data_IF_630412036688
#
_entry.id   IF_630412036688
#
_cell.length_a   1.000
_cell.length_b   1.000
_cell.length_c   1.000
_cell.angle_alpha   90.00
_cell.angle_beta   90.00
_cell.angle_gamma   90.00
#
_symmetry.space_group_name_H-M   'P 1'
#
loop_
_entity.id
_entity.type
_entity.pdbx_description
1 polymer ?
#
# COMPACT_ATOMS: atom_id res chain seq x y z
N UNK A 1 -26.89 21.05 -3.52
CA UNK A 1 -27.83 19.94 -4.08
C UNK A 1 -28.93 20.11 -3.44
N UNK A 2 -29.89 20.02 -3.32
CA UNK A 2 -31.35 20.83 -2.78
C UNK A 2 -32.04 18.88 -2.66
N UNK A 3 -31.66 18.93 -1.03
CA UNK A 3 -32.02 17.95 -0.56
C UNK A 3 -33.49 17.61 -0.23
N UNK A 4 -34.31 17.52 -1.24
CA UNK A 4 -35.90 17.43 -1.73
C UNK A 4 -36.29 16.11 -0.48
N UNK A 5 -36.43 16.31 0.95
CA UNK A 5 -37.32 15.47 1.34
C UNK A 5 -38.25 15.46 1.01
N UNK A 6 -38.61 14.30 -0.03
CA UNK A 6 -40.53 14.42 -0.28
C UNK A 6 -41.33 13.72 1.06
N UNK A 7 -41.90 15.20 1.49
CA UNK A 7 -42.44 14.57 3.00
C UNK A 7 -43.86 13.88 2.44
N UNK A 8 -44.03 12.78 1.80
CA UNK A 8 -45.39 12.37 1.33
C UNK A 8 -46.36 12.13 2.90
N UNK A 9 -47.84 12.51 2.82
CA UNK A 9 -48.21 12.44 4.13
C UNK A 9 -49.02 11.01 3.63
N UNK A 10 -49.41 9.95 5.07
CA UNK A 10 -49.85 9.00 4.98
C UNK A 10 -51.57 9.02 4.20
N UNK A 11 -52.01 10.37 4.60
CA UNK A 11 -53.16 10.82 3.93
C UNK A 11 -53.21 11.01 2.24
N UNK A 12 -52.08 11.47 2.08
CA UNK A 12 -51.97 11.48 0.28
C UNK A 12 -51.60 10.27 -0.21
N UNK A 13 -50.96 9.23 0.42
CA UNK A 13 -50.66 7.68 0.35
C UNK A 13 -52.08 7.32 0.07
N UNK A 14 -52.76 7.38 1.27
CA UNK A 14 -54.45 7.06 1.32
C UNK A 14 -55.44 7.26 0.36
N UNK A 15 -55.01 8.46 -0.63
CA UNK A 15 -56.04 9.08 -1.53
C UNK A 15 -55.74 8.72 -2.65
N UNK A 16 -54.36 8.50 -2.70
CA UNK A 16 -53.78 8.15 -3.84
C UNK A 16 -53.83 6.55 -3.87
N UNK A 17 -54.08 5.85 -3.10
CA UNK A 17 -54.45 4.73 -3.47
C UNK A 17 -56.14 4.04 -3.18
N UNK A 18 -57.07 5.30 -2.89
CA UNK A 18 -58.13 4.73 -2.25
C UNK A 18 -58.72 4.23 -1.38
N UNK A 19 -57.58 4.90 -0.39
CA UNK A 19 -57.91 4.65 1.22
C UNK A 19 -57.71 2.45 1.23
N UNK A 20 -56.45 2.08 0.45
CA UNK A 20 -56.00 0.59 0.03
C UNK A 20 -56.91 -0.07 -0.24
N UNK A 21 -57.89 0.54 -1.50
CA UNK A 21 -58.73 -0.45 -2.11
C UNK A 21 -57.92 -2.09 -3.26
N UNK A 22 -59.00 -2.91 -2.27
CA UNK A 22 -58.57 -3.98 -3.11
C UNK A 22 -58.14 -4.24 -4.71
N UNK A 23 -59.23 -3.00 -5.33
CA UNK A 23 -59.05 -2.52 -6.64
C UNK A 23 -57.71 -2.04 -7.22
N UNK A 24 -56.64 -1.31 -6.10
CA UNK A 24 -55.48 -0.90 -6.80
C UNK A 24 -54.58 -1.81 -5.98
N UNK A 25 -54.79 -3.14 -5.53
CA UNK A 25 -54.08 -3.92 -5.00
C UNK A 25 -53.02 -4.49 -6.27
N UNK A 26 -52.06 -4.66 -6.35
CA UNK A 26 -51.00 -4.99 -7.69
C UNK A 26 -50.65 -6.44 -7.01
N UNK A 27 -50.24 -6.49 -5.79
CA UNK A 27 -49.97 -8.06 -5.33
C UNK A 27 -50.06 -8.37 -3.84
N UNK A 28 -50.49 -9.34 -2.98
CA UNK A 28 -50.59 -9.85 -1.94
C UNK A 28 -49.57 -10.71 -1.30
N UNK A 29 -49.61 -10.33 -0.30
CA UNK A 29 -48.44 -11.78 0.50
C UNK A 29 -48.63 -11.66 1.69
N UNK A 30 -48.29 -12.89 2.70
CA UNK A 30 -48.65 -12.99 4.01
C UNK A 30 -49.00 -12.34 5.08
N UNK A 31 -48.03 -11.19 4.77
CA UNK A 31 -48.06 -9.85 5.88
C UNK A 31 -48.56 -8.70 5.34
N UNK A 32 -48.75 -8.62 4.01
CA UNK A 32 -48.84 -6.96 3.09
C UNK A 32 -49.45 -7.28 1.82
N UNK A 33 -50.11 -5.87 2.10
CA UNK A 33 -50.26 -5.71 0.19
C UNK A 33 -49.06 -4.37 -0.15
N UNK A 34 -49.20 -4.78 -1.59
CA UNK A 34 -48.79 -3.94 -2.21
C UNK A 34 -49.94 -3.28 -3.27
N UNK A 35 -50.22 -1.84 -2.63
CA UNK A 35 -51.23 -0.69 -4.16
C UNK A 35 -50.81 0.29 -4.83
N UNK A 36 -50.74 0.18 -5.77
CA UNK A 36 -50.78 1.00 -6.65
C UNK A 36 -51.36 2.43 -6.76
N UNK A 37 -51.03 3.19 -6.46
CA UNK A 37 -51.90 4.79 -6.91
C UNK A 37 -51.10 6.03 -7.13
N UNK A 38 -51.63 7.06 -7.33
CA UNK A 38 -51.19 8.02 -7.91
C UNK A 38 -51.34 9.51 -6.91
N UNK A 39 -50.19 10.12 -6.36
CA UNK A 39 -50.03 11.17 -5.61
C UNK A 39 -49.86 12.50 -6.49
N UNK A 40 -50.88 13.61 -6.29
CA UNK A 40 -50.96 14.76 -7.03
C UNK A 40 -50.21 15.97 -5.75
N UNK A 41 -49.15 16.51 -6.43
CA UNK A 41 -48.64 17.40 -5.55
C UNK A 41 -48.77 18.66 -6.52
N UNK A 42 -48.01 20.34 -6.27
CA UNK A 42 -47.65 20.83 -7.20
C UNK A 42 -46.73 21.06 -8.14
N UNK A 43 -46.33 19.79 -8.35
CA UNK A 43 -45.04 19.70 -9.25
C UNK A 43 -45.39 18.45 -10.32
N UNK A 44 -46.64 17.55 -10.26
CA UNK A 44 -47.81 16.62 -10.58
C UNK A 44 -48.26 15.44 -10.34
N UNK A 45 -48.16 15.02 -10.89
CA UNK A 45 -48.93 13.49 -10.87
C UNK A 45 -47.18 12.06 -10.87
N UNK A 46 -47.29 11.84 -9.61
CA UNK A 46 -46.25 10.76 -9.00
C UNK A 46 -47.13 9.49 -8.99
N UNK A 47 -46.82 8.55 -9.80
CA UNK A 47 -47.22 6.94 -9.70
C UNK A 47 -46.11 6.68 -8.42
N UNK A 48 -47.08 6.02 -7.40
CA UNK A 48 -46.62 5.28 -6.36
C UNK A 48 -47.05 3.73 -6.03
N UNK A 49 -46.28 2.77 -5.62
CA UNK A 49 -46.57 1.69 -5.02
C UNK A 49 -46.07 1.95 -3.42
N UNK A 50 -47.46 1.39 -2.54
CA UNK A 50 -47.31 1.62 -1.20
C UNK A 50 -47.53 0.38 -1.09
N UNK A 51 -46.70 -0.22 0.14
CA UNK A 51 -46.87 -1.57 0.66
C UNK A 51 -47.18 -1.41 1.90
N UNK A 52 -48.37 -2.27 2.69
CA UNK A 52 -48.73 -2.26 3.58
C UNK A 52 -48.71 -3.18 4.37
N UNK A 53 -48.49 -3.05 5.56
CA UNK A 53 -48.64 -4.33 6.18
C UNK A 53 -49.86 -4.34 6.83
N UNK A 54 -50.67 -6.04 6.34
CA UNK A 54 -52.02 -5.87 7.12
C UNK A 54 -51.63 -7.67 7.83
N UNK A 55 -52.43 -7.46 8.88
CA UNK A 55 -52.34 -8.23 10.06
C UNK A 55 -53.29 -9.39 10.19
N UNK A 56 -54.35 -8.83 9.51
CA UNK A 56 -56.15 -9.89 8.91
C UNK A 56 -55.73 -10.28 7.73
N UNK A 57 -55.04 -10.39 7.05
CA UNK A 57 -55.13 -11.48 6.15
C UNK A 57 -54.78 -12.82 6.62
N UNK A 58 -54.99 -13.15 7.40
CA UNK A 58 -55.34 -14.54 8.86
C UNK A 58 -56.93 -15.38 8.26
N UNK A 59 -57.37 -14.19 8.32
CA UNK A 59 -59.01 -14.77 8.18
C UNK A 59 -59.78 -14.91 7.11
N UNK A 60 -59.54 -14.56 6.06
CA UNK A 60 -60.07 -15.01 4.73
C UNK A 60 -59.16 -15.84 4.13
N UNK A 61 -60.23 -16.73 4.12
CA UNK A 61 -59.52 -18.23 3.36
C UNK A 61 -58.07 -17.79 2.24
N UNK A 62 -57.10 -17.98 1.96
CA UNK A 62 -55.78 -18.16 1.33
C UNK A 62 -55.78 -20.11 1.47
N UNK A 63 -56.04 -20.27 0.85
CA UNK A 63 -55.73 -21.69 0.13
C UNK A 63 -53.94 -21.66 0.28
N UNK A 64 -53.24 -22.05 1.29
CA UNK A 64 -52.34 -22.78 1.29
C UNK A 64 -51.08 -21.88 1.04
N UNK A 65 -50.92 -20.71 1.09
CA UNK A 65 -49.58 -19.70 1.07
C UNK A 65 -48.43 -20.01 1.83
N UNK A 66 -48.73 -21.60 2.88
CA UNK A 66 -47.32 -21.38 4.14
C UNK A 66 -46.29 -22.65 2.62
N UNK A 67 -46.54 -23.09 1.26
CA UNK A 67 -46.01 -23.05 0.55
C UNK A 67 -44.77 -21.90 -0.06
N UNK A 68 -45.43 -20.90 -0.29
CA UNK A 68 -44.79 -19.82 -0.82
C UNK A 68 -43.31 -19.18 -0.33
N UNK A 69 -43.44 -19.20 1.39
CA UNK A 69 -42.56 -18.99 1.98
C UNK A 69 -41.06 -20.11 2.26
N UNK A 70 -41.70 -21.41 2.63
CA UNK A 70 -41.42 -22.71 2.47
C UNK A 70 -41.01 -23.10 0.99
N UNK A 71 -41.46 -22.69 -0.01
CA UNK A 71 -40.64 -22.45 -1.02
C UNK A 71 -39.05 -21.72 -1.53
N UNK A 72 -38.92 -20.67 -0.74
CA UNK A 72 -38.09 -19.89 -1.34
C UNK A 72 -36.97 -20.42 -0.39
N UNK A 73 -37.77 -20.86 0.62
CA UNK A 73 -36.27 -21.50 2.46
C UNK A 73 -35.94 -22.75 1.64
N UNK A 74 -37.38 -23.54 0.97
CA UNK A 74 -36.78 -24.90 0.85
C UNK A 74 -36.11 -25.29 -0.57
N UNK A 75 -36.11 -24.12 -1.47
CA UNK A 75 -35.30 -24.14 -2.61
C UNK A 75 -33.68 -23.58 -2.45
N UNK A 76 -33.87 -22.31 -1.75
CA UNK A 76 -32.25 -21.99 -1.28
C UNK A 76 -31.75 -22.69 -0.73
N UNK A 77 -32.15 -24.00 0.59
CA UNK A 77 -31.77 -24.82 1.21
C UNK A 77 -31.31 -25.98 0.00
N UNK A 78 -32.35 -26.76 -0.94
CA UNK A 78 -32.04 -27.58 -2.09
C UNK A 78 -30.82 -26.96 -2.80
N UNK A 79 -30.90 -25.95 -3.34
CA UNK A 79 -30.39 -25.55 -4.23
C UNK A 79 -28.45 -25.44 -3.30
N UNK A 80 -28.22 -25.06 -2.14
CA UNK A 80 -26.88 -25.09 -1.21
C UNK A 80 -26.38 -26.25 -1.34
N UNK A 81 -27.20 -27.60 -0.78
CA UNK A 81 -27.06 -28.79 -0.77
C UNK A 81 -26.42 -29.24 -1.80
N UNK A 82 -27.07 -29.02 -3.03
CA UNK A 82 -27.25 -29.32 -4.09
C UNK A 82 -25.38 -29.37 -4.97
N UNK A 83 -25.40 -28.09 -5.06
CA UNK A 83 -24.60 -26.96 -5.46
C UNK A 83 -22.98 -26.56 -4.26
N UNK A 84 -23.54 -26.45 -3.21
CA UNK A 84 -22.63 -26.15 -2.37
C UNK A 84 -22.36 -24.37 -2.02
N UNK A 85 -23.23 -23.58 -2.61
CA UNK A 85 -23.39 -22.66 -2.87
C UNK A 85 -24.56 -21.89 -3.56
N UNK A 86 -24.98 -20.53 -3.64
CA UNK A 86 -26.10 -20.05 -3.73
C UNK A 86 -25.63 -19.05 -4.85
N UNK A 87 -24.93 -19.20 -5.76
CA UNK A 87 -24.51 -18.11 -7.12
C UNK A 87 -25.68 -17.91 -7.67
N UNK A 88 -26.44 -18.87 -8.35
CA UNK A 88 -27.34 -18.94 -8.91
C UNK A 88 -28.70 -17.56 -8.61
N UNK A 89 -28.90 -17.79 -6.97
CA UNK A 89 -29.59 -17.08 -6.49
C UNK A 89 -28.89 -15.48 -6.28
N UNK A 90 -27.83 -15.22 -6.22
CA UNK A 90 -27.33 -13.66 -6.52
C UNK A 90 -27.68 -12.70 -7.69
N UNK A 91 -28.42 -11.64 -7.25
CA UNK A 91 -28.53 -10.78 -8.22
C UNK A 91 -26.97 -10.71 -9.33
N UNK A 92 -27.30 -10.83 -10.97
CA UNK A 92 -25.98 -10.93 -11.37
C UNK A 92 -25.55 -9.21 -11.03
N UNK A 93 -26.16 -7.92 -11.08
CA UNK A 93 -25.28 -7.36 -10.96
C UNK A 93 -24.50 -6.86 -10.01
N UNK A 94 -24.98 -7.29 -8.85
CA UNK A 94 -24.14 -7.29 -7.29
C UNK A 94 -22.93 -8.74 -7.47
N UNK A 95 -23.31 -9.76 -8.10
CA UNK A 95 -22.10 -10.94 -8.18
C UNK A 95 -20.73 -10.84 -8.57
N UNK A 96 -20.47 -9.75 -9.33
CA UNK A 96 -19.09 -9.34 -9.33
C UNK A 96 -18.42 -8.59 -8.36
N UNK A 97 -19.50 -8.04 -7.73
CA UNK A 97 -18.92 -6.79 -6.25
C UNK A 97 -18.74 -7.77 -5.09
N UNK A 98 -18.78 -8.45 -4.88
CA UNK A 98 -19.23 -9.02 -3.57
C UNK A 98 -17.61 -10.55 -3.59
N UNK A 99 -16.73 -10.04 -2.85
CA UNK A 99 -15.70 -10.97 -2.74
C UNK A 99 -15.78 -12.01 -2.32
N UNK A 100 -15.29 -13.75 -2.76
CA UNK A 100 -15.72 -14.62 -2.32
C UNK A 100 -15.98 -14.79 -0.81
N UNK A 101 -14.87 -14.83 -0.21
CA UNK A 101 -14.75 -14.65 1.03
C UNK A 101 -15.65 -13.96 2.15
N UNK A 102 -16.48 -13.27 1.79
CA UNK A 102 -17.60 -12.67 2.08
C UNK A 102 -18.93 -13.22 1.56
N UNK A 103 -19.17 -13.59 0.28
CA UNK A 103 -20.19 -14.38 0.13
C UNK A 103 -20.32 -15.94 0.28
N UNK A 104 -19.20 -16.49 0.32
CA UNK A 104 -18.85 -17.93 1.16
C UNK A 104 -19.73 -17.64 2.95
N UNK A 105 -19.44 -16.61 3.22
CA UNK A 105 -19.29 -15.93 4.77
C UNK A 105 -21.15 -16.11 4.70
N UNK A 106 -21.30 -15.37 4.10
CA UNK A 106 -22.52 -15.00 3.89
C UNK A 106 -23.96 -16.08 3.69
N UNK A 107 -23.60 -16.37 2.57
CA UNK A 107 -24.27 -17.51 2.19
C UNK A 107 -24.26 -19.01 3.55
N UNK A 108 -23.44 -19.35 3.87
CA UNK A 108 -22.84 -20.16 4.78
C UNK A 108 -23.56 -20.10 6.27
N UNK A 109 -24.24 -18.70 6.65
CA UNK A 109 -24.93 -18.22 7.88
C UNK A 109 -26.23 -17.67 7.44
N UNK A 110 -26.45 -17.56 6.01
CA UNK A 110 -27.98 -17.52 5.71
C UNK A 110 -28.57 -18.83 5.76
N UNK A 111 -27.83 -19.83 5.32
CA UNK A 111 -28.45 -20.98 5.63
C UNK A 111 -28.32 -21.85 6.99
N UNK A 112 -27.28 -21.52 7.94
CA UNK A 112 -27.53 -22.30 8.64
C UNK A 112 -28.90 -21.47 9.23
N UNK A 113 -29.43 -19.92 9.15
CA UNK A 113 -30.73 -19.53 9.54
C UNK A 113 -31.83 -20.30 9.30
N UNK A 114 -31.13 -20.89 8.24
CA UNK A 114 -32.78 -21.55 7.74
C UNK A 114 -32.90 -23.06 8.15
N UNK A 115 -32.08 -23.37 8.82
CA UNK A 115 -32.20 -24.82 8.96
C UNK A 115 -33.71 -25.06 10.19
N UNK A 116 -34.26 -26.66 9.47
CA UNK A 116 -35.35 -27.08 9.75
C UNK A 116 -35.05 -27.14 11.55
N UNK A 117 -34.45 -27.57 12.13
CA UNK A 117 -34.39 -28.23 13.46
C UNK A 117 -33.64 -26.70 13.91
N UNK A 118 -33.90 -26.14 15.22
CA UNK A 118 -33.70 -24.79 15.81
C UNK A 118 -32.74 -25.10 16.60
N UNK A 119 -31.64 -25.88 17.22
CA UNK A 119 -30.62 -26.09 17.41
C UNK A 119 -29.67 -26.46 16.65
N UNK A 120 -30.11 -25.99 15.69
CA UNK A 120 -28.88 -25.70 14.10
C UNK A 120 -28.44 -24.41 14.14
N UNK A 121 -29.73 -23.68 14.31
CA UNK A 121 -29.79 -22.46 13.80
C UNK A 121 -28.23 -21.83 15.14
N UNK A 122 -27.92 -20.58 14.05
CA UNK A 122 -27.15 -19.82 14.96
C UNK A 122 -27.71 -19.06 16.21
N UNK A 123 -26.81 -18.69 17.10
CA UNK A 123 -27.14 -17.99 18.16
C UNK A 123 -27.44 -16.44 17.68
N UNK A 124 -28.11 -15.76 18.00
CA UNK A 124 -27.73 -14.11 17.21
C UNK A 124 -26.18 -13.66 17.49
N UNK A 125 -25.90 -13.78 18.82
CA UNK A 125 -24.20 -13.61 18.85
C UNK A 125 -23.36 -14.19 17.05
N UNK A 126 -23.51 -15.39 17.14
CA UNK A 126 -22.78 -16.51 16.40
C UNK A 126 -23.22 -15.55 14.71
N UNK A 127 -24.15 -14.89 14.50
CA UNK A 127 -24.55 -14.36 13.44
C UNK A 127 -24.23 -13.08 13.31
N UNK A 128 -24.15 -11.98 14.27
CA UNK A 128 -23.34 -10.98 14.29
C UNK A 128 -21.79 -11.02 13.27
N UNK A 129 -21.64 -12.27 14.62
CA UNK A 129 -19.51 -12.51 14.76
C UNK A 129 -19.48 -12.87 13.01
N UNK A 130 -20.07 -13.61 12.27
CA UNK A 130 -19.78 -14.17 11.03
C UNK A 130 -20.54 -13.03 9.88
N UNK A 131 -21.58 -12.18 10.32
CA UNK A 131 -21.76 -10.80 9.44
C UNK A 131 -20.84 -9.91 9.46
N UNK A 132 -20.33 -10.10 11.09
CA UNK A 132 -18.89 -8.95 10.72
C UNK A 132 -17.58 -9.37 10.00
N UNK A 133 -17.56 -10.45 9.87
CA UNK A 133 -16.62 -11.01 9.55
C UNK A 133 -16.85 -11.51 7.93
N UNK A 134 -17.91 -11.33 7.19
CA UNK A 134 -18.21 -11.40 5.78
C UNK A 134 -17.95 -9.59 5.69
N UNK A 135 -18.11 -8.90 6.41
CA UNK A 135 -18.22 -6.95 5.88
C UNK A 135 -16.63 -7.02 5.96
N UNK A 136 -16.06 -7.29 6.82
CA UNK A 136 -13.93 -7.36 7.10
C UNK A 136 -13.63 -7.63 5.82
N UNK A 137 -14.12 -8.51 5.13
CA UNK A 137 -13.20 -9.61 4.15
C UNK A 137 -13.94 -8.49 2.68
N UNK A 138 -14.80 -8.06 2.57
CA UNK A 138 -15.06 -6.93 1.84
C UNK A 138 -14.73 -5.97 2.04
N UNK A 139 -14.46 -5.19 3.17
CA UNK A 139 -13.62 -3.94 3.39
C UNK A 139 -12.08 -3.87 3.16
N UNK A 140 -11.58 -5.54 3.44
CA UNK A 140 -10.20 -5.72 3.19
C UNK A 140 -9.59 -5.65 1.63
N UNK A 141 -10.52 -6.22 0.96
CA UNK A 141 -10.81 -5.89 -0.41
C UNK A 141 -10.72 -4.71 -1.16
N UNK A 142 -11.71 -3.99 -0.59
CA UNK A 142 -12.01 -2.53 -1.32
C UNK A 142 -11.17 -1.85 -1.05
N UNK A 143 -10.40 -1.46 0.09
CA UNK A 143 -9.38 -0.82 0.29
C UNK A 143 -8.11 -0.94 0.18
N UNK A 144 -7.35 -2.38 0.28
CA UNK A 144 -5.94 -2.60 0.00
C UNK A 144 -6.41 -3.12 -1.23
N UNK A 145 -6.97 -4.22 -1.82
CA UNK A 145 -6.83 -4.67 -3.37
C UNK A 145 -6.13 -3.55 -4.02
N UNK A 146 -7.10 -2.53 -4.43
CA UNK A 146 -6.57 -0.98 -5.09
C UNK A 146 -5.15 -0.41 -4.93
N UNK A 147 -4.89 -1.02 -3.60
CA UNK A 147 -3.49 -0.15 -3.05
C UNK A 147 -2.17 -0.98 -3.63
N UNK A 148 -2.58 -2.34 -4.09
CA UNK A 148 -1.64 -3.56 -4.49
C UNK A 148 -1.28 -3.45 -5.93
N UNK A 149 -0.21 -3.63 -6.23
CA UNK A 149 0.14 -3.36 -7.39
C UNK A 149 -0.07 -4.58 -7.99
N UNK A 150 -0.86 -4.15 -9.08
CA UNK A 150 -1.53 -5.40 -10.33
C UNK A 150 -0.57 -6.94 -10.05
N UNK A 151 0.65 -6.44 -10.30
CA UNK A 151 1.25 -7.99 -10.03
C UNK A 151 1.80 -8.04 -8.85
N UNK A 152 1.32 -8.00 -8.25
CA UNK A 152 2.19 -8.11 -6.78
C UNK A 152 2.04 -9.72 -6.48
N UNK A 153 0.91 -10.62 -6.93
CA UNK A 153 1.04 -12.28 -6.86
C UNK A 153 2.30 -12.73 -7.38
N UNK A 154 2.86 -11.83 -8.72
CA UNK A 154 4.15 -12.46 -9.29
C UNK A 154 5.32 -12.11 -8.62
N UNK A 155 5.48 -11.00 -8.05
CA UNK A 155 6.60 -10.36 -7.59
C UNK A 155 6.41 -11.72 -6.22
N UNK A 156 5.63 -11.47 -5.23
CA UNK A 156 5.60 -12.51 -4.32
C UNK A 156 6.10 -13.89 -4.28
N UNK A 157 5.88 -14.37 -5.82
CA UNK A 157 6.39 -16.09 -6.45
C UNK A 157 7.57 -16.08 -6.37
N UNK A 158 8.70 -14.51 -6.58
CA UNK A 158 9.87 -14.84 -6.60
C UNK A 158 10.78 -14.54 -5.48
N UNK A 159 9.55 -14.63 -4.08
CA UNK A 159 10.30 -14.98 -2.73
C UNK A 159 10.83 -16.65 -2.22
N UNK A 160 11.53 -16.54 -1.34
CA UNK A 160 11.77 -17.94 -1.26
C UNK A 160 10.82 -18.81 -0.68
N UNK A 161 9.88 -18.44 -0.07
CA UNK A 161 8.84 -18.77 0.77
C UNK A 161 7.38 -18.46 0.00
N UNK A 162 7.35 -18.45 -0.82
CA UNK A 162 5.53 -17.55 -1.13
C UNK A 162 4.31 -18.71 -0.49
N UNK A 163 4.32 -19.26 0.03
CA UNK A 163 3.05 -19.98 0.63
C UNK A 163 3.03 -18.82 1.88
N UNK A 164 3.86 -18.54 2.88
CA UNK A 164 3.73 -17.38 4.19
C UNK A 164 2.70 -16.36 3.32
N UNK A 165 2.62 -16.39 2.15
CA UNK A 165 1.65 -14.75 1.78
C UNK A 165 0.41 -15.27 1.58
N UNK A 166 -0.53 -16.64 1.20
CA UNK A 166 -1.45 -17.11 0.53
C UNK A 166 -2.44 -16.51 1.66
N UNK A 167 -2.24 -16.93 3.10
CA UNK A 167 -3.31 -16.81 4.20
C UNK A 167 -3.52 -15.58 4.76
N UNK A 168 -2.72 -14.75 4.26
CA UNK A 168 -2.67 -13.43 4.49
C UNK A 168 -3.73 -12.34 4.09
N UNK A 169 -4.27 -11.57 4.82
CA UNK A 169 -5.59 -10.39 4.21
C UNK A 169 -4.23 -9.43 3.74
N UNK A 170 -5.69 -8.49 2.36
CA UNK A 170 -4.77 -7.70 2.00
C UNK A 170 -4.38 -6.93 2.10
N UNK A 171 -4.79 -6.71 3.26
CA UNK A 171 -4.07 -5.25 4.36
C UNK A 171 -2.82 -5.87 5.02
N UNK A 172 -2.75 -7.46 5.25
CA UNK A 172 -1.41 -7.78 6.30
C UNK A 172 -0.07 -7.71 4.20
N UNK A 173 -1.04 -8.23 3.22
CA UNK A 173 -0.01 -8.20 2.42
C UNK A 173 0.87 -6.62 2.06
N UNK A 174 -0.29 -5.70 1.76
CA UNK A 174 0.10 -4.05 1.81
C UNK A 174 1.46 -3.75 2.93
N UNK A 175 1.01 -4.50 4.21
CA UNK A 175 1.91 -4.12 5.40
C UNK A 175 3.42 -5.02 5.07
N UNK A 176 3.36 -5.68 4.89
CA UNK A 176 4.50 -6.54 4.45
C UNK A 176 5.34 -6.10 2.92
N UNK A 177 4.85 -5.58 1.65
CA UNK A 177 5.34 -4.94 0.97
C UNK A 177 5.62 -3.63 1.24
N UNK A 178 4.75 -3.01 2.07
CA UNK A 178 5.69 -1.58 3.03
C UNK A 178 6.68 -1.64 3.57
N UNK A 179 6.87 -2.50 4.33
CA UNK A 179 8.44 -3.00 5.35
C UNK A 179 9.05 -3.37 4.44
N UNK A 180 8.97 -4.20 3.30
CA UNK A 180 9.88 -4.80 2.32
C UNK A 180 10.07 -6.58 2.65
N UNK A 181 9.96 -6.70 1.34
CA UNK A 181 9.80 -8.45 1.64
C UNK A 181 11.52 -8.61 0.21
N UNK A 182 12.53 -9.77 0.93
CA UNK A 182 13.10 -10.08 0.06
C UNK A 182 13.15 -11.07 -0.85
N UNK A 183 13.54 -11.02 -2.11
CA UNK A 183 13.86 -11.86 -3.56
C UNK A 183 14.68 -11.94 -3.74
N UNK A 184 14.96 -12.88 -4.85
CA UNK A 184 16.10 -13.21 -5.83
C UNK A 184 17.50 -13.84 -4.72
N UNK A 185 16.75 -14.86 -3.57
CA UNK A 185 17.64 -15.48 -3.05
C UNK A 185 18.23 -14.17 -1.84
N UNK A 186 17.39 -13.22 -0.83
CA UNK A 186 17.52 -12.66 -0.58
C UNK A 186 18.50 -11.15 -0.89
N UNK A 187 18.90 -11.45 -2.18
CA UNK A 187 19.66 -10.03 -2.81
C UNK A 187 18.92 -9.01 -3.25
N UNK A 188 17.57 -8.85 -3.39
CA UNK A 188 16.88 -7.92 -3.47
C UNK A 188 15.74 -7.23 -2.36
N UNK A 189 16.00 -6.47 -2.02
CA UNK A 189 14.13 -6.47 -1.34
C UNK A 189 13.26 -5.35 -1.93
N UNK A 190 12.25 -5.71 -2.06
CA UNK A 190 10.97 -4.87 -2.90
C UNK A 190 10.39 -4.10 -1.81
N UNK A 191 10.02 -2.79 -1.62
CA UNK A 191 8.82 -2.52 -0.76
C UNK A 191 8.08 -1.09 -1.62
N UNK A 192 7.21 -0.97 -1.47
CA UNK A 192 6.08 0.03 -1.34
C UNK A 192 6.33 1.65 -0.32
N UNK A 193 6.19 2.64 -1.20
CA UNK A 193 5.90 3.44 -0.48
C UNK A 193 4.70 4.10 -0.03
N UNK A 194 4.49 4.97 0.55
CA UNK A 194 2.88 5.18 0.60
C UNK A 194 1.88 5.69 0.06
N UNK A 195 2.35 6.16 -1.55
CA UNK A 195 1.30 6.21 -2.55
C UNK A 195 1.70 5.15 -3.90
N UNK A 196 2.33 3.92 -2.97
CA UNK A 196 2.22 2.92 -4.10
C UNK A 196 3.40 2.68 -4.75
N UNK A 197 4.44 4.11 -4.38
CA UNK A 197 6.15 3.42 -4.90
C UNK A 197 6.28 2.73 -5.29
N UNK A 198 7.62 2.06 -6.27
CA UNK A 198 7.98 0.87 -5.94
C UNK A 198 9.61 1.45 -5.80
N UNK A 199 9.93 0.25 -4.94
CA UNK A 199 11.61 0.59 -4.40
C UNK A 199 11.86 -0.45 -4.21
N UNK A 200 13.50 -0.58 -4.67
CA UNK A 200 14.26 -1.54 -4.37
C UNK A 200 15.10 -1.31 -3.85
N UNK A 201 15.67 -2.44 -2.97
CA UNK A 201 17.42 -2.28 -2.10
C UNK A 201 18.01 -3.32 -2.64
N UNK A 202 19.38 -3.35 -2.99
CA UNK A 202 19.92 -4.26 -3.81
C UNK A 202 21.42 -5.08 -2.52
N UNK A 203 21.53 -5.93 -2.88
CA UNK A 203 22.12 -6.73 -1.31
C UNK A 203 24.04 -6.27 -1.85
N UNK A 204 24.64 -5.80 -0.95
CA UNK A 204 26.23 -5.86 -0.97
C UNK A 204 26.46 -7.36 -1.69
N UNK A 205 25.46 -8.77 -1.16
CA UNK A 205 26.23 -10.13 -2.18
C UNK A 205 25.76 -9.78 -2.99
N UNK A 206 25.31 -8.81 -4.14
CA UNK A 206 25.06 -9.16 -5.69
C UNK A 206 26.47 -7.84 -6.05
N UNK A 207 27.08 -7.64 -5.14
CA UNK A 207 28.37 -6.56 -6.12
C UNK A 207 29.41 -7.63 -6.08
N UNK A 208 30.27 -7.16 -7.00
CA UNK A 208 31.31 -7.91 -7.82
C UNK A 208 32.73 -6.71 -6.61
N UNK A 209 33.80 -7.42 -6.09
CA UNK A 209 34.82 -6.82 -5.38
C UNK A 209 35.47 -7.24 -6.22
N UNK A 210 36.76 -6.41 -6.93
CA UNK A 210 38.21 -6.77 -6.93
C UNK A 210 38.95 -6.97 -5.54
N UNK A 211 38.61 -5.92 -4.40
CA UNK A 211 39.18 -6.41 -3.11
C UNK A 211 39.13 -7.67 -2.22
N UNK A 212 39.99 -8.29 -1.88
CA UNK A 212 39.74 -9.64 -1.13
C UNK A 212 39.57 -9.15 0.37
N UNK A 213 39.46 -7.74 1.06
CA UNK A 213 39.14 -7.75 2.58
C UNK A 213 37.93 -7.58 2.76
N UNK A 214 37.08 -8.22 3.05
CA UNK A 214 35.67 -7.95 3.45
C UNK A 214 35.40 -9.19 4.07
N UNK A 215 34.71 -8.86 4.99
CA UNK A 215 33.79 -9.60 6.19
C UNK A 215 32.14 -9.81 6.19
N UNK A 216 31.50 -10.88 6.26
CA UNK A 216 30.19 -10.74 6.60
C UNK A 216 29.90 -10.57 7.60
N UNK A 217 29.08 -9.57 8.17
CA UNK A 217 28.57 -9.65 9.22
C UNK A 217 26.90 -9.39 9.15
N UNK A 218 26.50 -10.15 10.42
CA UNK A 218 24.70 -9.82 10.61
C UNK A 218 24.84 -8.47 11.39
N UNK A 219 23.91 -7.67 10.96
CA UNK A 219 23.35 -7.01 11.78
C UNK A 219 22.21 -6.41 12.12
N UNK A 220 21.69 -6.49 13.30
CA UNK A 220 20.33 -6.20 13.59
C UNK A 220 19.59 -5.47 12.95
N UNK A 221 20.02 -4.28 12.95
CA UNK A 221 19.36 -3.00 12.55
C UNK A 221 19.11 -3.34 10.84
N UNK A 222 19.74 -4.17 10.28
CA UNK A 222 20.04 -4.57 8.70
C UNK A 222 18.72 -5.24 7.95
N UNK A 223 18.05 -4.93 6.84
CA UNK A 223 17.21 -5.19 6.44
C UNK A 223 17.01 -6.19 5.65
N UNK A 224 19.05 -6.06 5.03
CA UNK A 224 19.54 -8.15 4.98
C UNK A 224 20.06 -8.61 5.95
N UNK A 225 19.74 -9.94 5.89
CA UNK A 225 21.21 -11.00 7.09
C UNK A 225 22.16 -10.64 7.14
N UNK A 226 22.82 -10.66 6.02
CA UNK A 226 24.46 -10.35 6.09
C UNK A 226 24.89 -9.22 5.41
N UNK A 227 25.67 -8.23 5.99
CA UNK A 227 26.18 -7.15 5.23
C UNK A 227 27.72 -7.23 4.78
N UNK A 228 28.76 -6.62 3.98
CA UNK A 228 29.75 -6.50 3.81
C UNK A 228 30.14 -5.39 4.97
N UNK A 229 31.18 -5.53 5.44
CA UNK A 229 32.17 -5.27 6.60
C UNK A 229 33.48 -4.44 5.50
N UNK A 230 33.85 -3.51 5.53
CA UNK A 230 35.30 -3.30 4.79
C UNK A 230 35.68 -1.94 6.10
N UNK A 231 37.16 -2.68 5.89
CA UNK A 231 38.07 -1.79 6.64
C UNK A 231 39.08 -1.35 5.94
N UNK A 232 38.80 -0.82 4.42
CA UNK A 232 40.06 0.31 3.78
C UNK A 232 39.08 0.92 2.67
N UNK A 233 38.09 2.04 2.59
CA UNK A 233 37.44 2.94 1.67
C UNK A 233 38.45 3.33 0.72
N UNK A 234 39.08 3.59 0.71
CA UNK A 234 39.84 4.31 -0.15
C UNK A 234 40.29 3.68 -1.57
N UNK A 235 40.00 2.45 -1.48
CA UNK A 235 40.47 1.54 -2.34
C UNK A 235 38.96 0.30 -3.20
N UNK A 236 37.97 1.01 -2.64
CA UNK A 236 36.66 0.58 -3.32
C UNK A 236 36.79 -0.01 -5.02
N UNK A 237 36.73 -0.94 -5.47
CA UNK A 237 36.24 -0.97 -6.23
C UNK A 237 35.11 -1.85 -6.47
N UNK A 238 34.53 -1.07 -6.02
CA UNK A 238 32.78 -2.27 -6.46
C UNK A 238 32.15 -1.99 -7.86
N UNK A 239 32.01 -3.00 -8.52
CA UNK A 239 30.96 -3.22 -9.68
C UNK A 239 29.70 -3.73 -9.12
N UNK A 240 28.61 -2.77 -9.62
CA UNK A 240 26.96 -3.50 -9.33
C UNK A 240 26.47 -3.01 -10.39
N UNK A 241 25.91 -4.09 -11.23
CA UNK A 241 25.06 -4.65 -11.99
C UNK A 241 23.40 -4.53 -10.99
N UNK A 242 22.69 -3.68 -11.80
CA UNK A 242 21.13 -3.04 -11.51
C UNK A 242 19.97 -3.29 -12.36
N UNK A 243 19.29 -3.99 -12.41
CA UNK A 243 18.24 -4.64 -12.89
C UNK A 243 16.87 -3.79 -12.39
N UNK A 244 16.07 -3.17 -12.99
CA UNK A 244 15.22 -2.62 -12.84
C UNK A 244 13.72 -3.45 -13.07
N UNK A 245 13.85 -4.48 -12.68
CA UNK A 245 12.56 -5.75 -12.93
C UNK A 245 11.58 -5.42 -11.97
N UNK A 246 11.33 -4.62 -10.48
CA UNK A 246 10.39 -4.52 -9.78
C UNK A 246 10.24 -3.39 -10.08
N UNK A 247 10.81 -2.32 -10.48
CA UNK A 247 10.37 -1.17 -11.05
C UNK A 247 9.44 -0.54 -11.52
N UNK A 248 8.40 0.11 -11.69
CA UNK A 248 7.81 0.95 -12.44
C UNK A 248 8.28 1.61 -13.74
N UNK A 249 8.02 0.88 -14.85
CA UNK A 249 8.24 1.57 -16.15
C UNK A 249 7.42 3.47 -15.93
N UNK A 250 8.06 3.79 -16.95
CA UNK A 250 8.16 5.96 -17.23
C UNK A 250 8.14 6.64 -16.06
N UNK A 251 9.27 5.68 -14.90
CA UNK A 251 9.12 6.50 -13.67
C UNK A 251 10.33 7.10 -14.05
N UNK A 252 10.79 8.25 -13.10
CA UNK A 252 12.03 8.83 -13.11
C UNK A 252 12.65 7.85 -11.27
N UNK A 253 13.91 7.35 -11.49
CA UNK A 253 14.56 6.85 -10.27
C UNK A 253 15.50 7.53 -9.66
N UNK A 254 15.93 8.13 -8.05
CA UNK A 254 17.06 8.06 -7.90
C UNK A 254 17.77 6.95 -6.90
N UNK A 255 18.97 6.54 -7.73
CA UNK A 255 20.25 5.83 -6.74
C UNK A 255 20.76 5.94 -5.84
N UNK A 256 20.92 5.44 -4.33
CA UNK A 256 21.74 6.01 -3.67
C UNK A 256 22.43 4.66 -3.04
N UNK A 257 23.43 5.28 -2.75
CA UNK A 257 24.21 4.07 -1.94
C UNK A 257 24.30 4.08 -0.19
N UNK A 258 23.74 3.13 0.40
CA UNK A 258 23.52 3.08 1.75
C UNK A 258 24.82 2.43 2.44
N UNK A 259 25.24 2.84 3.57
CA UNK A 259 26.47 2.68 4.25
C UNK A 259 26.05 2.85 5.74
N UNK A 260 27.04 2.66 6.76
CA UNK A 260 26.73 2.83 8.03
C UNK A 260 28.37 2.56 8.57
N UNK A 261 28.80 3.62 9.48
CA UNK A 261 29.94 3.75 10.16
C UNK A 261 30.11 2.73 11.09
N UNK A 262 31.48 1.93 11.74
CA UNK A 262 31.09 0.97 12.35
C UNK A 262 32.63 2.07 13.38
N UNK A 263 32.48 1.56 14.76
CA UNK A 263 33.24 2.77 15.62
C UNK A 263 32.40 3.22 16.81
N UNK A 264 32.76 3.23 17.85
CA UNK A 264 32.48 4.26 19.12
C UNK A 264 32.02 5.57 19.14
N UNK A 265 32.71 6.35 17.53
CA UNK A 265 31.69 7.54 18.03
C UNK A 265 30.86 7.45 16.83
N UNK A 266 29.90 7.61 17.22
CA UNK A 266 28.48 7.90 16.03
C UNK A 266 28.43 9.45 15.13
N UNK A 267 29.04 9.87 14.43
CA UNK A 267 28.53 10.67 13.92
C UNK A 267 27.24 11.72 14.14
N UNK A 268 26.96 12.34 14.69
CA UNK A 268 25.62 13.04 15.04
C UNK A 268 25.16 13.83 13.80
N UNK A 269 26.40 14.52 13.17
CA UNK A 269 26.21 15.25 11.97
C UNK A 269 25.00 14.66 11.09
N UNK A 270 24.10 15.66 10.56
CA UNK A 270 22.67 15.46 9.94
C UNK A 270 23.70 15.35 8.36
N UNK A 271 25.12 15.68 7.95
CA UNK A 271 25.59 15.63 6.73
C UNK A 271 27.12 15.18 6.41
N UNK A 272 27.75 14.48 5.76
CA UNK A 272 29.28 14.58 5.58
C UNK A 272 29.45 14.83 4.05
N UNK A 273 30.72 15.00 3.94
CA UNK A 273 31.42 15.42 3.01
C UNK A 273 31.98 14.20 2.50
N UNK A 274 32.38 13.32 1.41
CA UNK A 274 32.36 12.21 1.07
C UNK A 274 33.51 12.03 -0.04
N UNK A 275 33.84 12.94 -1.03
CA UNK A 275 34.05 13.01 -2.26
C UNK A 275 33.66 11.55 -2.98
N UNK A 276 32.81 11.07 -3.37
CA UNK A 276 32.83 9.46 -4.10
C UNK A 276 33.10 10.19 -5.45
N UNK A 277 34.04 8.98 -5.98
CA UNK A 277 34.08 9.05 -7.61
C UNK A 277 33.31 7.93 -8.31
N UNK A 278 32.92 7.97 -9.09
CA UNK A 278 32.28 6.56 -9.60
C UNK A 278 31.98 6.88 -11.26
N UNK A 279 31.84 5.74 -12.20
CA UNK A 279 31.63 5.27 -13.19
C UNK A 279 30.08 4.92 -13.43
N UNK A 280 29.34 5.56 -14.52
CA UNK A 280 28.05 4.82 -15.17
C UNK A 280 28.32 5.24 -16.42
N UNK A 281 28.24 3.60 -17.20
CA UNK A 281 28.44 3.78 -18.34
C UNK A 281 29.91 3.95 -19.01
N UNK A 282 30.23 5.03 -20.02
CA UNK A 282 31.82 5.65 -19.80
C UNK A 282 31.82 6.65 -19.22
N UNK A 283 30.46 7.17 -18.47
CA UNK A 283 31.13 8.68 -17.78
C UNK A 283 31.58 8.47 -16.33
N UNK A 284 32.60 9.40 -16.08
CA UNK A 284 33.16 9.62 -14.38
C UNK A 284 32.20 10.55 -14.16
N UNK A 285 31.35 10.07 -12.74
CA UNK A 285 31.03 11.05 -11.91
C UNK A 285 30.92 11.14 -10.21
N UNK A 286 30.97 12.39 -9.91
CA UNK A 286 31.22 12.83 -8.16
C UNK A 286 30.41 13.13 -7.81
N UNK A 287 30.14 12.21 -6.16
CA UNK A 287 28.80 12.51 -5.25
C UNK A 287 30.02 13.07 -4.05
N UNK A 288 29.40 13.66 -3.61
CA UNK A 288 30.09 14.46 -2.67
C UNK A 288 29.90 14.63 -1.09
N UNK A 289 28.14 14.30 -1.06
CA UNK A 289 27.68 14.09 0.84
C UNK A 289 26.59 12.88 0.52
N UNK A 290 26.93 12.96 1.80
CA UNK A 290 26.34 11.80 2.48
C UNK A 290 25.25 12.05 3.53
N UNK A 291 23.81 11.66 3.45
CA UNK A 291 23.17 12.09 4.60
C UNK A 291 22.61 11.25 5.55
N UNK A 292 22.65 11.30 6.62
CA UNK A 292 22.01 10.35 7.77
C UNK A 292 20.78 10.35 7.25
N UNK A 293 19.94 9.10 7.41
CA UNK A 293 18.66 8.40 7.57
C UNK A 293 18.17 8.27 9.22
N UNK A 294 16.61 8.04 9.19
CA UNK A 294 16.23 8.12 10.47
C UNK A 294 16.42 7.10 11.12
N UNK A 295 16.93 5.89 10.14
CA UNK A 295 17.26 4.65 10.44
C UNK A 295 18.77 4.16 11.02
N UNK A 296 19.14 5.43 11.44
CA UNK A 296 21.33 5.57 11.36
C UNK A 296 22.15 5.19 10.29
N UNK A 297 21.72 4.98 9.42
CA UNK A 297 22.68 4.47 7.73
C UNK A 297 22.20 6.17 7.06
N UNK A 298 23.67 6.36 6.30
CA UNK A 298 24.05 7.21 5.70
C UNK A 298 23.92 6.91 4.37
N UNK A 299 23.08 7.89 2.85
CA UNK A 299 22.74 7.62 2.25
C UNK A 299 23.70 8.63 1.01
N UNK A 300 24.50 8.33 0.20
CA UNK A 300 24.60 9.30 -1.14
C UNK A 300 23.88 9.09 -2.41
N UNK A 301 23.39 10.10 -2.80
CA UNK A 301 22.79 10.11 -3.92
C UNK A 301 23.94 9.87 -4.74
N UNK A 302 23.68 9.22 -5.87
CA UNK A 302 24.42 8.76 -6.94
C UNK A 302 24.04 9.67 -8.01
N UNK A 303 23.10 9.04 -8.76
CA UNK A 303 22.24 9.75 -9.98
C UNK A 303 20.97 9.70 -9.95
N UNK A 304 20.22 9.75 -10.91
CA UNK A 304 18.68 9.95 -11.81
C UNK A 304 18.69 9.37 -12.82
N UNK A 305 17.70 8.47 -12.94
CA UNK A 305 17.31 8.02 -14.57
C UNK A 305 16.25 7.60 -14.33
N UNK A 306 15.98 7.57 -16.08
CA UNK A 306 14.24 7.44 -16.58
C UNK A 306 13.96 6.19 -16.95
N UNK A 307 13.09 5.03 -16.07
CA UNK A 307 13.01 3.94 -15.83
C UNK A 307 12.04 3.70 -17.24
N UNK A 308 12.59 3.79 -18.65
CA UNK A 308 11.74 3.77 -19.68
C UNK A 308 11.19 2.49 -19.77
N UNK A 309 11.75 1.30 -19.38
CA UNK A 309 10.73 -0.21 -19.61
C UNK A 309 11.37 -1.20 -18.93
N UNK A 310 10.28 -2.04 -18.22
CA UNK A 310 10.58 -2.91 -17.17
C UNK A 310 12.08 -3.87 -17.69
N UNK A 311 12.61 -4.01 -16.62
CA UNK A 311 14.07 -4.79 -16.95
C UNK A 311 14.66 -4.11 -17.46
N UNK A 312 15.54 -3.35 -17.30
CA UNK A 312 16.71 -2.45 -17.83
C UNK A 312 17.97 -2.56 -16.92
N UNK A 313 19.01 -3.39 -17.82
CA UNK A 313 20.37 -3.14 -17.12
C UNK A 313 20.84 -2.13 -16.64
N UNK A 314 21.92 -2.21 -15.89
CA UNK A 314 23.34 -0.81 -16.33
C UNK A 314 23.97 -0.94 -14.87
N UNK A 315 25.73 -1.14 -15.40
CA UNK A 315 26.57 -1.24 -14.37
C UNK A 315 27.43 0.49 -14.10
N UNK A 316 27.08 0.01 -12.55
CA UNK A 316 28.14 1.10 -11.60
C UNK A 316 29.62 0.82 -11.02
N UNK A 317 30.13 1.29 -11.67
CA UNK A 317 31.84 1.11 -11.20
C UNK A 317 32.67 2.09 -10.43
N UNK A 318 32.13 1.88 -8.61
CA UNK A 318 33.04 2.68 -7.49
C UNK A 318 34.57 2.89 -8.43
N UNK A 319 34.95 4.00 -8.68
CA UNK A 319 36.21 4.44 -9.09
C UNK A 319 37.36 4.54 -7.68
N UNK A 320 37.04 5.84 -6.84
CA UNK A 320 37.44 6.14 -5.70
C UNK A 320 36.91 6.81 -4.39
N UNK A 321 36.97 6.93 -3.15
CA UNK A 321 36.54 7.47 -2.17
C UNK A 321 37.59 8.13 -1.92
N UNK A 322 37.95 9.74 -1.52
CA UNK A 322 39.36 10.51 -1.60
C UNK A 322 39.09 10.66 0.16
N UNK A 323 37.87 10.91 1.15
CA UNK A 323 38.06 11.42 2.45
C UNK A 323 36.54 11.60 2.60
N UNK A 324 36.47 10.89 4.35
CA UNK A 324 35.41 11.48 5.14
C UNK A 324 35.36 12.31 6.22
N UNK A 325 34.83 13.67 5.80
CA UNK A 325 34.96 14.69 6.78
C UNK A 325 33.56 14.85 7.27
N UNK A 326 33.22 15.42 8.71
CA UNK A 326 31.54 16.37 9.05
C UNK A 326 31.92 17.54 8.34
N UNK A 327 30.59 18.29 7.73
CA UNK A 327 30.65 19.53 7.07
C UNK A 327 31.09 20.74 8.17
N UNK A 328 30.59 20.10 9.54
CA UNK A 328 30.80 21.31 10.61
C UNK A 328 32.44 21.42 10.65
N UNK A 329 32.79 20.60 10.09
CA UNK A 329 34.52 20.88 10.53
C UNK A 329 35.24 21.50 9.36
N UNK A 330 34.54 21.21 8.25
CA UNK A 330 34.66 22.17 6.76
C UNK A 330 34.64 23.62 6.97
N UNK A 331 33.27 24.19 7.79
CA UNK A 331 33.06 25.84 8.14
C UNK A 331 34.02 26.63 8.97
N UNK A 332 34.77 25.07 9.85
CA UNK A 332 35.47 25.84 10.80
C UNK A 332 36.79 25.75 10.69
N UNK A 333 37.28 25.21 9.13
CA UNK A 333 38.47 25.06 8.88
C UNK A 333 38.66 26.58 7.75
N UNK A 334 37.99 27.15 7.49
CA UNK A 334 38.00 28.64 6.72
C UNK A 334 38.36 29.58 7.28
N UNK A 335 37.91 29.36 8.32
CA UNK A 335 37.90 31.00 9.37
C UNK A 335 39.35 31.33 9.89
N UNK A 336 39.80 30.17 9.95
CA UNK A 336 41.42 30.48 11.03
C UNK A 336 42.68 29.54 10.01
N UNK A 337 43.32 31.00 9.59
CA UNK A 337 45.16 30.41 9.33
C UNK A 337 45.81 30.10 10.59
N UNK A 338 45.47 28.94 11.03
CA UNK A 338 46.20 28.18 12.04
C UNK A 338 47.09 26.75 11.79
N UNK A 339 48.50 26.51 11.82
CA UNK A 339 48.65 24.91 11.52
C UNK A 339 47.52 24.04 12.10
N UNK A 340 46.99 23.19 11.68
CA UNK A 340 46.65 21.90 12.42
C UNK A 340 47.73 21.05 12.10
N UNK A 341 48.29 20.83 12.79
CA UNK A 341 48.71 19.71 12.64
C UNK A 341 47.83 17.96 12.21
N UNK A 342 48.60 16.90 11.87
CA UNK A 342 47.58 15.82 11.20
C UNK A 342 47.03 15.38 12.24
N UNK A 343 45.79 15.32 12.67
CA UNK A 343 45.20 14.34 13.83
C UNK A 343 44.70 13.07 12.69
N UNK A 344 45.74 12.24 12.55
CA UNK A 344 45.34 11.02 12.20
C UNK A 344 44.28 10.33 12.57
N UNK A 345 42.86 10.37 11.59
CA UNK A 345 41.92 9.19 11.81
C UNK A 345 42.09 8.50 11.55
N UNK A 346 42.49 7.06 12.33
CA UNK A 346 42.67 5.85 12.35
C UNK A 346 41.48 5.78 11.85
N UNK A 347 41.56 5.32 10.64
CA UNK A 347 41.14 3.65 9.85
C UNK A 347 39.67 3.64 10.63
N UNK A 348 38.55 4.40 9.92
CA UNK A 348 37.22 4.16 10.00
C UNK A 348 36.69 3.04 8.99
N UNK A 349 36.28 2.01 9.88
CA UNK A 349 35.69 0.63 9.42
C UNK A 349 34.14 0.89 8.70
N UNK A 350 33.80 0.91 7.64
CA UNK A 350 32.75 0.78 7.22
C UNK A 350 32.24 -0.23 6.51
N UNK A 351 31.01 -0.41 7.16
CA UNK A 351 30.02 -1.43 6.50
C UNK A 351 29.12 -1.09 5.69
N UNK A 352 29.28 -1.00 4.54
CA UNK A 352 28.55 -1.31 3.31
C UNK A 352 27.66 -1.99 3.05
N UNK A 353 26.57 -1.15 3.09
CA UNK A 353 24.78 -2.12 3.10
C UNK A 353 24.54 -2.64 1.39
N UNK A 354 24.33 -0.77 1.11
CA UNK A 354 22.95 -1.21 -0.02
C UNK A 354 22.74 -0.43 -0.86
N UNK A 355 22.48 -0.66 -2.16
CA UNK A 355 21.89 0.51 -2.91
C UNK A 355 20.31 0.35 -3.12
N UNK A 356 19.77 1.97 -2.42
CA UNK A 356 18.54 2.21 -2.48
C UNK A 356 17.88 2.37 -4.35
N UNK A 357 17.03 2.04 -5.00
CA UNK A 357 16.64 2.59 -6.11
C UNK A 357 14.80 3.30 -5.74
N UNK A 358 14.92 4.47 -5.61
CA UNK A 358 13.77 5.59 -5.09
C UNK A 358 13.24 6.40 -5.95
N UNK A 359 11.69 6.38 -5.96
CA UNK A 359 10.64 7.08 -7.20
C UNK A 359 10.94 8.58 -6.73
N UNK A 360 11.20 9.53 -7.72
CA UNK A 360 11.06 10.74 -7.41
C UNK A 360 9.53 11.63 -7.58
N UNK A 361 9.51 12.05 -6.39
CA UNK A 361 8.16 12.64 -6.42
C UNK A 361 8.31 14.16 -6.88
N UNK A 362 7.25 13.99 -7.94
CA UNK A 362 7.43 15.45 -8.75
C UNK A 362 6.37 16.93 -7.81
N UNK A 363 7.34 17.35 -6.77
CA UNK A 363 6.91 18.81 -6.63
C UNK A 363 6.95 19.16 -7.55
N UNK A 364 6.14 20.35 -7.90
CA UNK A 364 5.83 20.89 -8.90
C UNK A 364 6.93 22.29 -8.19
N UNK A 365 7.66 22.13 -8.32
CA UNK A 365 9.25 23.73 -8.13
C UNK A 365 10.09 23.71 -9.59
N UNK A 366 9.53 24.95 -9.51
CA UNK A 366 10.04 25.65 -10.63
C UNK A 366 11.51 25.08 -10.93
N UNK A 367 11.70 24.58 -12.19
CA UNK A 367 13.63 24.63 -12.91
C UNK A 367 13.80 25.69 -12.31
N UNK A 368 15.26 25.81 -11.25
CA UNK A 368 15.99 26.84 -11.42
C UNK A 368 17.26 26.29 -11.95
N UNK A 369 17.76 26.61 -13.55
CA UNK A 369 18.73 26.28 -13.85
C UNK A 369 20.09 26.81 -13.78
N UNK A 370 20.76 26.18 -13.30
CA UNK A 370 22.50 25.97 -12.12
C UNK A 370 22.91 27.19 -12.95
N UNK A 371 22.41 27.87 -13.88
CA UNK A 371 23.41 29.58 -14.54
C UNK A 371 23.06 30.58 -13.17
N UNK A 372 21.94 30.89 -12.60
CA UNK A 372 21.45 31.71 -12.15
C UNK A 372 21.94 31.93 -10.56
N UNK A 373 23.14 30.59 -9.84
CA UNK A 373 23.15 31.20 -8.41
C UNK A 373 24.38 31.37 -8.08
N UNK A 374 24.94 32.38 -9.02
CA UNK A 374 26.34 33.25 -8.63
C UNK A 374 26.11 34.54 -8.49
N UNK A 375 26.75 35.08 -7.06
CA UNK A 375 26.24 36.17 -6.94
C UNK A 375 25.07 36.40 -5.48
N UNK A 376 24.91 36.07 -4.76
CA UNK A 376 24.06 37.24 -3.48
C UNK A 376 24.24 36.38 -2.47
N UNK A 377 25.30 37.00 -1.47
CA UNK A 377 25.59 37.52 -0.18
C UNK A 377 26.45 37.82 0.47
N UNK A 378 27.37 38.85 -0.01
CA UNK A 378 28.45 39.50 0.48
C UNK A 378 27.70 40.67 1.47
N UNK A 379 27.81 41.09 2.69
CA UNK A 379 27.59 41.83 3.89
C UNK A 379 26.14 41.80 3.84
N UNK A 380 25.41 42.01 5.09
CA UNK A 380 25.19 42.52 6.16
C UNK A 380 24.58 42.65 7.55
N UNK A 381 25.21 42.57 8.46
CA UNK A 381 24.47 43.22 9.53
C UNK A 381 24.24 41.73 10.51
N UNK A 382 24.64 41.20 11.53
CA UNK A 382 24.11 40.77 12.96
C UNK A 382 22.65 40.93 13.41
N UNK A 383 22.46 39.76 13.40
CA UNK A 383 21.64 39.69 14.76
C UNK A 383 21.02 38.18 14.89
N UNK A 384 21.90 37.73 15.80
CA UNK A 384 20.97 36.71 16.46
C UNK A 384 19.62 36.36 17.03
N UNK A 385 18.71 36.20 16.31
CA UNK A 385 17.98 35.45 17.10
C UNK A 385 18.01 33.67 16.44
N UNK A 386 18.01 32.47 17.40
CA UNK A 386 17.14 30.96 17.26
C UNK A 386 16.15 30.91 16.68
N UNK A 387 15.78 30.13 15.62
CA UNK A 387 15.28 29.08 16.15
C UNK A 387 15.45 28.26 14.77
N UNK A 388 15.80 26.73 14.74
CA UNK A 388 15.15 25.73 14.97
C UNK A 388 16.28 24.26 15.62
#
# INVERSE_FOLDING_TARGET
KTNNNFHVSLEAIKAGTQNFSDYTCVGERRFWKLYEGEITDANGCTAIFAKRWDSKAHQKGCEDHSQSLTTFETIAIQCYNKEGNLDNMIFDGIKEQITPPSLTTFQTIAIQCLEVYGFKRPTITQLITQLKKALEFQEDYEIWEPKLPIDYKEIIKRSKTPDIYNDKTKKDLYDMLSKGILLQDDKVLFSLGSNGERNEMISAKRFSYKNHLRKWRSLPESRFPKVAEMLYISNLNIRIKIRTQFLSPCVNYKVHLIFKFCGSRKSQAKRMYVNLKYKMGNESLNAYFATLREDGWMMIELFQFFNHKKDTDFEVKHEEIEKLKEVQQLLKSTSKTDKLSPSNMKVKKVHMTWFSLSEIKRKKDEMLSAKKVVYNSSNVGIQSRFVF
#
